data_IF_821427815148
#
_entry.id   IF_821427815148
#
_cell.length_a   1.000
_cell.length_b   1.000
_cell.length_c   1.000
_cell.angle_alpha   90.00
_cell.angle_beta   90.00
_cell.angle_gamma   90.00
#
_symmetry.space_group_name_H-M   'P 1'
#
loop_
_entity.id
_entity.type
_entity.pdbx_description
1 polymer ?
#
# COMPACT_ATOMS: atom_id res chain seq x y z
N UNK A 1 -42.87 -29.74 -13.18
CA UNK A 1 -41.79 -28.99 -13.43
C UNK A 1 -41.29 -28.49 -12.19
N UNK A 2 -41.67 -27.53 -11.81
CA UNK A 2 -41.33 -27.02 -10.17
C UNK A 2 -41.39 -27.78 -8.92
N UNK A 3 -42.05 -28.84 -8.95
CA UNK A 3 -41.74 -29.66 -8.08
C UNK A 3 -40.17 -30.61 -8.21
N UNK A 4 -39.98 -31.12 -9.53
CA UNK A 4 -38.83 -31.74 -10.14
C UNK A 4 -37.98 -30.91 -9.59
N UNK A 5 -37.53 -29.35 -10.25
CA UNK A 5 -36.69 -28.79 -9.91
C UNK A 5 -36.43 -28.23 -7.98
N UNK A 6 -37.37 -28.82 -7.18
CA UNK A 6 -37.52 -27.95 -5.79
C UNK A 6 -36.64 -29.14 -5.33
N UNK A 7 -37.25 -30.89 -5.64
CA UNK A 7 -36.42 -31.62 -5.01
C UNK A 7 -35.31 -32.20 -5.21
N UNK A 8 -34.60 -31.87 -6.67
CA UNK A 8 -33.39 -31.61 -6.76
C UNK A 8 -32.35 -30.35 -6.86
N UNK A 9 -32.76 -29.43 -6.29
CA UNK A 9 -32.81 -28.11 -5.09
C UNK A 9 -32.42 -28.90 -3.51
N UNK A 10 -33.41 -29.84 -3.08
CA UNK A 10 -33.32 -30.27 -2.25
C UNK A 10 -32.15 -31.25 -2.09
N UNK A 11 -31.54 -31.81 -3.39
CA UNK A 11 -30.43 -32.64 -3.38
C UNK A 11 -29.43 -32.06 -3.24
N UNK A 12 -29.05 -30.89 -3.36
CA UNK A 12 -28.21 -30.08 -3.22
C UNK A 12 -28.18 -29.19 -1.80
N UNK A 13 -28.78 -29.84 -0.66
CA UNK A 13 -28.97 -29.64 0.38
C UNK A 13 -28.02 -30.39 1.33
N UNK A 14 -27.34 -31.76 0.31
CA UNK A 14 -26.59 -32.43 1.10
C UNK A 14 -25.34 -32.01 0.54
N UNK A 15 -24.91 -31.10 0.08
CA UNK A 15 -23.36 -29.95 0.29
C UNK A 15 -23.24 -29.85 1.73
N UNK A 16 -24.01 -29.65 2.59
CA UNK A 16 -23.49 -30.01 4.29
C UNK A 16 -22.87 -31.37 4.22
N UNK A 17 -23.17 -32.39 3.51
CA UNK A 17 -22.50 -33.31 3.77
C UNK A 17 -20.92 -33.48 3.09
N UNK A 18 -20.67 -32.46 2.27
CA UNK A 18 -19.53 -32.29 1.56
C UNK A 18 -18.78 -31.43 2.40
N UNK A 19 -19.26 -30.18 3.23
CA UNK A 19 -19.07 -29.48 4.13
C UNK A 19 -18.67 -30.22 5.41
N UNK A 20 -19.32 -31.35 6.24
CA UNK A 20 -18.96 -31.92 6.90
C UNK A 20 -17.67 -32.83 6.50
N UNK A 21 -17.56 -33.02 5.54
CA UNK A 21 -16.42 -34.08 5.29
C UNK A 21 -15.14 -33.45 5.17
N UNK A 22 -15.21 -32.47 4.58
CA UNK A 22 -13.69 -31.28 4.66
C UNK A 22 -13.67 -31.25 6.22
N UNK A 23 -14.71 -31.02 7.00
CA UNK A 23 -14.50 -30.82 8.36
C UNK A 23 -14.01 -31.91 9.08
N UNK A 24 -14.33 -33.12 8.69
CA UNK A 24 -13.78 -34.56 9.43
C UNK A 24 -12.17 -34.97 8.83
N UNK A 25 -12.44 -34.79 7.67
CA UNK A 25 -11.07 -35.15 7.16
C UNK A 25 -9.75 -33.95 7.51
N UNK A 26 -10.37 -32.62 8.00
CA UNK A 26 -9.21 -32.04 8.52
C UNK A 26 -8.50 -32.66 9.39
N UNK A 27 -7.57 -33.03 9.57
CA UNK A 27 -6.41 -33.42 10.62
C UNK A 27 -6.48 -32.25 12.31
N UNK A 28 -6.79 -31.07 11.78
CA UNK A 28 -7.10 -29.86 13.09
C UNK A 28 -8.15 -30.58 14.13
N UNK A 29 -8.83 -30.83 13.42
CA UNK A 29 -10.21 -31.57 14.35
C UNK A 29 -10.53 -32.84 14.64
N UNK A 30 -9.53 -33.75 14.75
CA UNK A 30 -9.64 -34.81 14.91
C UNK A 30 -7.92 -34.96 16.09
N UNK A 31 -7.47 -34.60 15.88
CA UNK A 31 -6.43 -34.23 16.78
C UNK A 31 -6.55 -34.03 18.66
N UNK A 32 -6.55 -35.45 19.21
CA UNK A 32 -7.13 -35.03 20.62
C UNK A 32 -6.45 -33.66 21.64
N UNK A 33 -5.67 -33.49 20.95
CA UNK A 33 -4.54 -32.18 21.76
C UNK A 33 -5.70 -30.81 21.22
N UNK A 34 -6.19 -30.84 20.03
CA UNK A 34 -7.08 -29.74 19.95
C UNK A 34 -8.35 -29.61 20.92
N UNK A 35 -9.03 -31.01 20.52
CA UNK A 35 -10.37 -31.21 21.88
C UNK A 35 -9.74 -30.63 23.35
N UNK A 36 -8.89 -31.30 23.80
CA UNK A 36 -8.52 -30.99 25.20
C UNK A 36 -7.98 -29.54 25.66
N UNK A 37 -7.15 -29.34 24.47
CA UNK A 37 -7.18 -27.51 24.75
C UNK A 37 -8.19 -26.94 24.38
N UNK A 38 -9.11 -27.16 23.82
CA UNK A 38 -10.21 -26.50 23.66
C UNK A 38 -11.53 -26.59 24.96
N UNK A 39 -11.44 -27.68 25.56
CA UNK A 39 -11.94 -28.04 26.37
C UNK A 39 -11.70 -27.40 27.88
N UNK A 40 -10.59 -26.80 27.96
CA UNK A 40 -9.46 -26.19 29.02
C UNK A 40 -10.10 -24.85 28.91
N UNK A 41 -10.51 -24.56 27.34
CA UNK A 41 -10.83 -23.06 27.26
C UNK A 41 -12.20 -22.72 27.03
N UNK A 42 -13.37 -23.61 27.28
CA UNK A 42 -14.75 -23.48 27.06
C UNK A 42 -15.25 -22.92 25.65
N UNK A 43 -14.32 -23.18 25.03
CA UNK A 43 -14.64 -23.00 23.21
C UNK A 43 -15.17 -24.13 22.73
N UNK A 44 -16.55 -24.06 22.32
CA UNK A 44 -17.35 -24.89 21.68
C UNK A 44 -16.65 -24.32 19.95
N UNK A 45 -16.06 -25.99 20.01
CA UNK A 45 -15.97 -26.49 18.72
C UNK A 45 -17.35 -26.23 17.51
N UNK A 46 -17.95 -24.77 16.93
CA UNK A 46 -18.49 -25.14 16.01
C UNK A 46 -18.13 -24.75 14.56
N UNK A 47 -18.99 -25.44 13.30
CA UNK A 47 -18.21 -24.93 12.40
C UNK A 47 -17.86 -23.63 11.90
N UNK A 48 -17.94 -22.57 12.73
CA UNK A 48 -17.69 -21.45 12.44
C UNK A 48 -15.86 -20.68 12.48
N UNK A 49 -16.40 -21.40 14.10
CA UNK A 49 -15.24 -21.59 14.07
C UNK A 49 -13.39 -22.06 13.75
N UNK A 50 -14.42 -23.07 13.31
CA UNK A 50 -12.94 -24.32 12.19
C UNK A 50 -12.97 -23.73 10.94
N UNK A 51 -14.15 -22.95 9.92
CA UNK A 51 -13.80 -22.03 9.44
C UNK A 51 -12.72 -21.21 9.61
N UNK A 52 -13.02 -20.46 10.29
CA UNK A 52 -12.18 -19.02 10.68
C UNK A 52 -10.29 -19.74 10.49
N UNK A 53 -10.26 -21.07 11.49
CA UNK A 53 -9.15 -21.32 11.69
C UNK A 53 -8.24 -22.01 10.08
N UNK A 54 -9.12 -22.88 9.53
CA UNK A 54 -8.76 -23.17 8.09
C UNK A 54 -8.69 -21.87 7.55
N UNK A 55 -9.21 -21.18 7.16
CA UNK A 55 -8.77 -19.42 6.55
C UNK A 55 -8.01 -18.84 6.73
N UNK A 56 -7.38 -19.09 8.28
CA UNK A 56 -6.15 -18.36 8.75
C UNK A 56 -5.00 -19.26 8.74
N UNK A 57 -5.15 -20.40 8.80
CA UNK A 57 -3.81 -21.49 8.46
C UNK A 57 -3.42 -21.71 6.61
N UNK A 58 -4.37 -21.47 5.91
CA UNK A 58 -4.62 -21.94 4.70
C UNK A 58 -5.05 -21.36 3.87
N UNK A 59 -5.04 -20.15 3.38
CA UNK A 59 -6.35 -18.99 3.25
C UNK A 59 -6.67 -19.58 1.75
N UNK A 60 -5.87 -19.23 0.94
CA UNK A 60 -5.54 -19.62 -0.50
C UNK A 60 -5.93 -20.87 -0.85
N UNK A 61 -5.82 -21.94 -0.61
CA UNK A 61 -6.06 -23.23 -0.52
C UNK A 61 -7.55 -23.81 -0.53
N UNK A 62 -7.97 -22.85 0.86
CA UNK A 62 -9.23 -23.65 1.39
C UNK A 62 -10.07 -22.01 0.40
N UNK A 63 -10.02 -20.88 0.24
CA UNK A 63 -10.49 -20.71 -1.14
C UNK A 63 -10.55 -20.93 -2.58
N UNK A 64 -9.76 -21.71 -2.85
CA UNK A 64 -9.61 -22.45 -4.00
C UNK A 64 -10.83 -23.29 -4.44
N UNK A 65 -10.49 -24.12 -3.00
CA UNK A 65 -11.57 -25.35 -3.19
C UNK A 65 -12.80 -25.07 -2.72
N UNK A 66 -13.37 -24.03 -2.33
CA UNK A 66 -14.45 -23.29 -1.97
C UNK A 66 -14.93 -22.79 -3.46
N UNK A 67 -14.09 -21.72 -3.89
CA UNK A 67 -14.85 -21.35 -5.26
C UNK A 67 -15.00 -22.40 -6.16
N UNK A 68 -13.77 -23.67 -6.56
CA UNK A 68 -14.82 -24.77 -7.46
C UNK A 68 -15.70 -25.89 -6.81
N UNK A 69 -16.07 -25.85 -5.49
CA UNK A 69 -17.34 -26.32 -5.61
C UNK A 69 -17.89 -25.27 -5.97
N UNK A 70 -18.51 -24.37 -5.25
CA UNK A 70 -19.37 -22.96 -5.73
C UNK A 70 -19.43 -23.19 -7.45
N UNK A 71 -18.29 -23.34 -8.05
CA UNK A 71 -18.92 -23.61 -9.89
C UNK A 71 -19.69 -24.50 -10.10
N UNK A 72 -19.05 -25.90 -9.69
CA UNK A 72 -19.88 -26.99 -9.90
C UNK A 72 -21.20 -27.15 -9.58
N UNK A 73 -21.59 -26.61 -8.55
CA UNK A 73 -22.41 -26.64 -7.92
C UNK A 73 -23.59 -25.47 -8.51
N UNK A 74 -23.51 -24.51 -8.56
CA UNK A 74 -24.09 -23.62 -9.19
C UNK A 74 -23.89 -23.82 -10.64
N UNK A 75 -23.22 -24.14 -11.84
CA UNK A 75 -23.23 -24.71 -12.90
C UNK A 75 -23.88 -25.69 -13.42
N UNK A 76 -24.34 -26.55 -12.24
CA UNK A 76 -25.40 -27.70 -12.40
C UNK A 76 -26.56 -27.27 -11.78
N UNK A 77 -26.56 -26.73 -10.96
CA UNK A 77 -27.93 -25.79 -10.86
C UNK A 77 -28.56 -24.69 -12.01
N UNK A 78 -27.39 -24.25 -12.61
CA UNK A 78 -28.33 -23.12 -14.40
C UNK A 78 -28.96 -23.88 -14.76
N UNK A 79 -27.96 -25.04 -15.59
CA UNK A 79 -28.43 -26.56 -16.22
C UNK A 79 -29.67 -26.59 -15.95
N UNK A 80 -29.76 -27.23 -14.57
CA UNK A 80 -31.48 -27.62 -14.48
C UNK A 80 -32.35 -26.99 -14.60
N UNK A 81 -32.30 -25.39 -14.23
CA UNK A 81 -33.06 -23.83 -14.52
C UNK A 81 -33.15 -24.09 -16.02
N UNK A 82 -32.58 -24.31 -16.77
CA UNK A 82 -31.86 -23.58 -18.41
C UNK A 82 -32.43 -24.91 -19.01
N UNK A 83 -32.57 -26.44 -18.65
CA UNK A 83 -32.89 -27.65 -19.45
C UNK A 83 -33.92 -27.72 -20.23
N UNK A 84 -34.86 -26.90 -20.36
CA UNK A 84 -36.06 -26.79 -21.56
C UNK A 84 -36.20 -25.88 -22.49
N UNK A 85 -34.77 -25.33 -22.34
CA UNK A 85 -35.26 -23.84 -22.93
C UNK A 85 -33.69 -23.77 -24.50
N UNK A 86 -32.43 -24.69 -24.38
CA UNK A 86 -31.76 -24.78 -25.11
C UNK A 86 -31.15 -25.68 -26.25
N UNK A 87 -31.00 -25.66 -27.09
CA UNK A 87 -30.40 -26.51 -28.53
C UNK A 87 -29.23 -27.22 -27.53
N UNK A 88 -29.26 -28.55 -28.21
CA UNK A 88 -28.75 -29.72 -27.01
C UNK A 88 -26.96 -29.91 -27.53
N UNK A 89 -26.53 -28.82 -27.66
CA UNK A 89 -24.82 -28.53 -27.80
C UNK A 89 -24.44 -28.33 -26.58
N UNK A 90 -23.97 -29.06 -25.83
CA UNK A 90 -22.92 -28.91 -24.45
C UNK A 90 -23.49 -28.06 -23.24
N UNK A 91 -24.84 -28.40 -22.39
CA UNK A 91 -25.38 -27.07 -21.47
C UNK A 91 -24.49 -27.24 -20.31
N UNK A 92 -23.24 -28.41 -19.73
CA UNK A 92 -22.66 -28.10 -18.65
C UNK A 92 -21.41 -27.07 -18.90
N UNK A 93 -20.98 -27.40 -20.25
CA UNK A 93 -20.00 -26.96 -20.16
C UNK A 93 -19.97 -25.06 -20.71
N UNK A 94 -21.21 -25.04 -20.89
CA UNK A 94 -21.63 -23.62 -21.42
C UNK A 94 -22.09 -22.64 -19.79
N UNK A 95 -23.11 -23.50 -19.03
CA UNK A 95 -23.18 -23.44 -17.69
C UNK A 95 -21.68 -23.23 -16.82
N UNK A 96 -21.07 -23.77 -17.50
CA UNK A 96 -19.54 -23.87 -16.51
C UNK A 96 -19.03 -22.71 -16.79
N UNK A 97 -19.18 -21.78 -17.90
CA UNK A 97 -18.53 -20.86 -18.58
C UNK A 97 -19.21 -19.54 -17.91
N UNK A 98 -20.50 -19.49 -18.19
CA UNK A 98 -21.53 -18.50 -17.77
C UNK A 98 -21.22 -18.43 -16.41
N UNK A 99 -21.34 -19.34 -15.33
CA UNK A 99 -21.33 -18.97 -14.32
C UNK A 99 -19.99 -18.69 -13.58
N UNK A 100 -18.65 -18.97 -14.48
CA UNK A 100 -16.97 -18.54 -13.88
C UNK A 100 -16.83 -16.92 -14.59
N UNK A 101 -18.03 -16.23 -15.78
CA UNK A 101 -17.50 -15.63 -15.96
C UNK A 101 -18.47 -14.45 -15.36
N UNK A 102 -19.58 -14.72 -14.87
CA UNK A 102 -20.27 -14.04 -13.55
C UNK A 102 -19.68 -14.13 -12.61
N UNK A 103 -18.94 -14.87 -11.82
CA UNK A 103 -18.43 -14.90 -10.83
C UNK A 103 -17.12 -14.07 -10.76
N UNK A 104 -16.40 -13.62 -11.42
CA UNK A 104 -15.47 -12.98 -11.43
C UNK A 104 -15.86 -11.42 -12.41
N UNK A 105 -17.44 -11.40 -12.25
CA UNK A 105 -17.69 -9.94 -12.75
C UNK A 105 -17.71 -9.27 -14.39
N UNK A 106 -17.46 -10.35 -14.74
CA UNK A 106 -16.96 -9.93 -16.46
C UNK A 106 -17.95 -10.04 -17.12
N UNK A 107 -18.78 -10.69 -17.38
CA UNK A 107 -20.51 -10.87 -18.05
C UNK A 107 -20.10 -10.30 -19.58
N UNK A 108 -19.12 -11.13 -20.38
CA UNK A 108 -19.43 -10.80 -21.73
C UNK A 108 -20.70 -10.27 -22.80
N UNK A 109 -21.66 -11.51 -22.14
CA UNK A 109 -23.26 -11.30 -23.10
C UNK A 109 -23.32 -12.56 -23.80
N UNK A 110 -22.26 -13.39 -24.47
CA UNK A 110 -22.78 -14.11 -25.39
C UNK A 110 -23.59 -15.38 -24.72
N UNK A 111 -23.58 -15.50 -23.69
CA UNK A 111 -24.80 -16.79 -22.97
C UNK A 111 -25.22 -15.49 -21.95
N UNK A 112 -26.38 -16.33 -21.83
CA UNK A 112 -27.60 -15.66 -20.71
C UNK A 112 -28.75 -16.74 -20.62
N UNK A 113 -28.76 -16.69 -19.29
CA UNK A 113 -30.54 -17.38 -18.60
C UNK A 113 -31.20 -16.26 -19.01
N UNK A 114 -32.02 -17.73 -19.86
CA UNK A 114 -33.55 -16.87 -20.31
C UNK A 114 -34.47 -16.97 -19.32
N UNK A 115 -34.37 -18.04 -18.65
CA UNK A 115 -35.53 -18.55 -17.51
C UNK A 115 -35.22 -17.35 -15.97
N UNK A 116 -36.76 -17.20 -15.29
CA UNK A 116 -36.10 -16.82 -14.45
C UNK A 116 -35.33 -17.15 -12.95
N UNK A 117 -35.86 -18.47 -13.00
CA UNK A 117 -34.65 -19.61 -12.50
C UNK A 117 -33.14 -19.36 -13.00
N UNK A 118 -32.46 -19.49 -13.83
CA UNK A 118 -31.39 -19.35 -14.08
C UNK A 118 -30.80 -17.80 -13.56
N UNK A 119 -32.01 -16.47 -13.98
CA UNK A 119 -31.26 -15.34 -13.77
C UNK A 119 -31.38 -15.06 -11.89
N UNK A 120 -32.12 -15.70 -10.88
CA UNK A 120 -31.88 -15.86 -10.02
C UNK A 120 -30.19 -16.69 -9.42
N UNK A 121 -29.87 -17.96 -10.13
CA UNK A 121 -28.88 -17.92 -10.17
C UNK A 121 -27.43 -17.42 -10.24
N UNK A 122 -27.61 -16.71 -11.47
CA UNK A 122 -26.51 -15.82 -11.98
C UNK A 122 -26.34 -14.66 -10.90
N UNK A 123 -27.41 -13.96 -10.13
CA UNK A 123 -27.37 -12.88 -8.83
C UNK A 123 -26.58 -13.87 -8.21
N UNK A 124 -26.92 -15.01 -7.39
CA UNK A 124 -26.67 -14.81 -6.28
C UNK A 124 -24.99 -15.82 -6.38
N UNK A 125 -24.51 -16.07 -7.82
CA UNK A 125 -23.54 -16.15 -8.16
C UNK A 125 -22.59 -14.88 -8.45
N UNK A 126 -22.81 -13.69 -8.73
CA UNK A 126 -22.43 -12.26 -8.98
C UNK A 126 -22.26 -11.91 -7.15
N UNK A 127 -23.25 -11.73 -6.57
CA UNK A 127 -23.15 -11.61 -4.92
C UNK A 127 -21.52 -12.22 -4.25
N UNK A 128 -22.16 -13.79 -4.70
CA UNK A 128 -21.00 -14.69 -4.06
C UNK A 128 -19.60 -14.40 -4.54
N UNK A 129 -19.29 -14.22 -5.66
CA UNK A 129 -18.05 -13.45 -6.42
C UNK A 129 -17.24 -12.30 -5.81
N UNK A 130 -18.21 -11.18 -5.58
CA UNK A 130 -17.71 -10.39 -4.66
C UNK A 130 -17.24 -10.41 -3.40
N UNK A 131 -17.99 -11.11 -2.60
CA UNK A 131 -18.03 -11.80 -1.32
C UNK A 131 -16.44 -12.37 -1.44
N UNK A 132 -15.94 -13.13 -2.10
CA UNK A 132 -15.17 -13.96 -2.23
C UNK A 132 -13.42 -13.17 -3.13
N UNK A 133 -13.73 -12.02 -3.84
CA UNK A 133 -12.93 -11.11 -3.92
C UNK A 133 -12.62 -9.97 -2.63
N UNK A 134 -13.44 -9.84 -2.06
CA UNK A 134 -13.04 -8.63 -0.90
C UNK A 134 -12.02 -9.46 0.03
N UNK A 135 -12.22 -11.13 0.21
CA UNK A 135 -11.79 -12.25 0.92
C UNK A 135 -10.40 -12.34 0.50
N UNK A 136 -10.33 -12.69 -0.95
CA UNK A 136 -8.83 -13.07 -1.70
C UNK A 136 -8.23 -11.22 -1.36
N UNK A 137 -8.55 -10.53 -1.26
CA UNK A 137 -7.83 -9.41 -1.38
C UNK A 137 -7.28 -9.15 0.15
N UNK A 138 -8.39 -9.54 0.78
CA UNK A 138 -7.86 -9.55 2.18
C UNK A 138 -6.65 -10.53 3.15
N UNK A 139 -6.54 -11.47 1.94
CA UNK A 139 -5.48 -12.24 2.16
C UNK A 139 -4.24 -11.81 1.16
N UNK A 140 -4.45 -11.37 0.50
CA UNK A 140 -2.71 -11.17 -0.31
C UNK A 140 -2.58 -9.86 0.16
N UNK A 141 -3.00 -8.98 1.26
CA UNK A 141 -2.62 -7.76 1.58
C UNK A 141 -2.08 -8.27 3.20
N UNK A 142 -2.36 -9.79 3.43
CA UNK A 142 -2.05 -10.31 4.78
C UNK A 142 -0.13 -10.45 4.41
N UNK A 143 -0.52 -11.44 3.33
CA UNK A 143 1.04 -12.15 2.70
C UNK A 143 1.95 -11.01 2.15
N UNK A 144 1.45 -9.98 1.28
CA UNK A 144 2.59 -8.77 0.96
C UNK A 144 2.73 -7.92 2.14
N UNK A 145 2.21 -7.92 3.37
CA UNK A 145 2.54 -7.25 4.33
C UNK A 145 3.77 -7.71 5.13
N UNK A 146 4.66 -6.64 4.67
CA UNK A 146 6.02 -6.55 4.80
C UNK A 146 6.96 -6.75 6.16
N UNK A 147 7.52 -7.69 6.48
CA UNK A 147 7.47 -8.26 7.82
C UNK A 147 8.41 -6.88 8.88
N UNK A 148 8.40 -6.94 10.00
CA UNK A 148 9.38 -5.67 11.11
C UNK A 148 10.79 -5.86 10.42
N UNK A 149 10.96 -6.63 10.02
CA UNK A 149 12.77 -6.62 9.97
C UNK A 149 12.80 -5.97 8.43
N UNK A 150 12.13 -6.56 7.16
CA UNK A 150 11.56 -5.79 5.92
C UNK A 150 11.53 -4.26 6.00
N UNK A 151 10.63 -4.14 7.04
CA UNK A 151 10.05 -2.90 7.21
C UNK A 151 10.77 -1.89 7.43
N UNK A 152 11.94 -2.19 8.51
CA UNK A 152 13.22 -1.30 8.82
C UNK A 152 14.18 -1.47 7.92
N UNK A 153 14.10 -2.12 6.88
CA UNK A 153 15.53 -2.01 5.96
C UNK A 153 14.86 -1.03 4.96
N UNK A 154 13.65 -1.03 4.93
CA UNK A 154 13.05 0.06 3.55
C UNK A 154 13.14 0.98 4.16
N UNK A 155 12.84 1.16 5.65
CA UNK A 155 12.78 2.40 6.62
C UNK A 155 14.25 3.22 6.22
N UNK A 156 15.32 2.21 6.32
CA UNK A 156 16.65 3.15 6.65
C UNK A 156 17.31 3.08 4.93
N UNK A 157 16.98 2.22 4.10
CA UNK A 157 17.10 2.75 2.64
C UNK A 157 16.24 4.13 2.20
N UNK A 158 15.32 4.40 2.53
CA UNK A 158 14.40 5.73 2.00
C UNK A 158 14.99 6.72 2.58
N UNK A 159 15.65 6.56 3.75
CA UNK A 159 16.22 7.51 4.93
C UNK A 159 17.46 7.89 4.27
N UNK A 160 18.44 6.87 4.06
CA UNK A 160 19.24 7.22 2.92
C UNK A 160 19.38 8.20 1.68
N UNK A 161 18.47 7.85 0.88
CA UNK A 161 18.16 7.94 -0.35
C UNK A 161 17.80 10.02 -0.12
N UNK A 162 17.24 10.00 1.00
CA UNK A 162 16.70 11.18 1.33
C UNK A 162 18.36 11.80 1.75
N UNK A 163 18.98 11.41 2.51
CA UNK A 163 20.15 12.34 2.60
C UNK A 163 21.12 12.24 1.90
N UNK A 164 21.89 11.51 1.25
CA UNK A 164 22.49 11.96 -0.10
C UNK A 164 21.98 12.94 -0.96
N UNK A 165 20.56 12.59 -1.71
CA UNK A 165 20.27 13.52 -2.16
C UNK A 165 20.40 15.49 -1.57
N UNK A 166 20.09 15.10 -0.74
CA UNK A 166 20.08 16.59 0.62
C UNK A 166 21.47 16.84 0.36
N UNK A 167 22.58 16.16 0.39
CA UNK A 167 24.20 16.70 0.26
C UNK A 167 24.28 17.01 -0.93
N UNK A 168 24.02 16.23 -2.35
CA UNK A 168 24.04 16.96 -3.62
C UNK A 168 23.71 18.08 -3.74
N UNK A 169 22.26 18.33 -3.54
CA UNK A 169 21.81 19.82 -3.79
C UNK A 169 22.83 20.67 -2.37
N UNK A 170 23.30 20.44 -1.62
CA UNK A 170 24.06 21.42 -0.64
C UNK A 170 25.35 21.97 -1.75
N UNK A 171 25.99 20.56 -1.98
CA UNK A 171 27.51 20.49 -2.78
C UNK A 171 27.22 21.62 -3.79
N UNK A 172 25.60 21.56 -4.57
CA UNK A 172 25.82 22.50 -5.84
C UNK A 172 25.17 23.90 -5.45
N UNK A 173 24.83 23.65 -3.77
CA UNK A 173 24.75 25.21 -4.01
C UNK A 173 25.88 25.86 -3.19
N UNK A 174 26.55 24.95 -2.38
CA UNK A 174 28.13 25.51 -1.86
C UNK A 174 28.70 25.80 -3.41
N UNK A 175 28.91 25.09 -4.33
CA UNK A 175 29.49 25.30 -5.72
C UNK A 175 29.16 26.67 -6.16
N UNK A 176 27.88 27.00 -6.16
CA UNK A 176 27.81 27.90 -7.01
C UNK A 176 27.65 29.61 -6.04
N UNK A 177 27.27 29.25 -4.42
CA UNK A 177 27.84 30.75 -3.36
C UNK A 177 29.28 30.87 -4.06
N UNK A 178 30.25 29.93 -3.84
CA UNK A 178 31.67 30.08 -4.40
C UNK A 178 31.91 30.60 -5.25
N UNK A 179 31.37 30.33 -6.35
CA UNK A 179 31.38 30.56 -7.98
C UNK A 179 30.67 32.08 -8.05
N UNK A 180 29.95 32.69 -7.42
CA UNK A 180 29.45 33.38 -7.10
C UNK A 180 30.31 34.54 -6.25
N UNK A 181 30.86 34.10 -5.35
CA UNK A 181 31.65 34.49 -4.41
C UNK A 181 33.11 35.03 -4.99
N UNK A 182 33.62 34.12 -5.90
CA UNK A 182 35.00 34.78 -6.81
C UNK A 182 34.82 36.28 -7.70
N UNK A 183 33.38 35.92 -8.14
CA UNK A 183 32.98 37.10 -8.94
C UNK A 183 32.44 38.67 -8.08
N UNK A 184 32.30 38.03 -7.26
CA UNK A 184 31.89 39.54 -6.55
C UNK A 184 33.43 40.28 -5.68
N UNK A 185 34.04 39.26 -5.60
CA UNK A 185 35.20 40.03 -5.16
C UNK A 185 36.50 40.24 -6.51
N UNK A 186 36.08 40.00 -7.68
CA UNK A 186 36.58 40.37 -8.75
C UNK A 186 36.12 41.57 -9.22
N UNK A 187 34.55 42.17 -8.73
CA UNK A 187 33.69 43.29 -8.91
C UNK A 187 34.33 43.86 -7.71
N UNK A 188 34.60 43.75 -6.94
CA UNK A 188 35.22 44.35 -5.73
C UNK A 188 36.12 45.19 -6.11
N UNK A 189 37.39 44.34 -6.26
CA UNK A 189 38.65 44.60 -6.80
C UNK A 189 38.43 45.75 -8.39
N UNK A 190 37.80 45.55 -9.17
CA UNK A 190 37.13 46.04 -10.38
C UNK A 190 36.91 47.58 -9.52
N UNK A 191 36.21 47.62 -8.53
CA UNK A 191 35.22 49.43 -8.30
C UNK A 191 36.50 49.63 -7.66
N UNK A 192 37.90 48.97 -6.52
CA UNK A 192 38.89 49.89 -6.05
C UNK A 192 39.87 50.27 -6.87
N UNK A 193 39.87 49.65 -8.50
CA UNK A 193 41.16 50.22 -9.12
C UNK A 193 40.36 51.48 -9.75
N UNK A 194 38.62 51.39 -9.62
CA UNK A 194 38.27 52.74 -10.42
C UNK A 194 38.52 53.88 -9.09
N UNK A 195 38.47 53.93 -8.21
CA UNK A 195 38.59 54.82 -7.23
C UNK A 195 40.49 54.99 -6.87
N UNK A 196 41.14 54.29 -7.42
CA UNK A 196 42.61 54.51 -7.56
C UNK A 196 43.40 55.23 -9.02
N UNK A 197 42.56 55.24 -10.00
CA UNK A 197 42.85 55.71 -11.15
C UNK A 197 42.66 57.06 -11.62
N UNK A 198 41.94 57.70 -10.29
CA UNK A 198 41.83 58.82 -10.68
C UNK A 198 42.66 59.92 -10.13
N UNK A 199 43.48 60.54 -11.05
CA UNK A 199 44.72 61.76 -10.17
C UNK A 199 44.77 62.84 -9.31
N UNK A 200 45.76 62.46 -8.41
CA UNK A 200 46.22 63.06 -7.41
C UNK A 200 45.30 64.85 -7.55
N UNK A 201 44.53 65.13 -6.23
CA UNK A 201 44.19 66.51 -5.99
C UNK A 201 43.88 66.41 -4.78
N UNK A 202 44.62 67.06 -4.14
CA UNK A 202 45.04 67.64 -2.82
C UNK A 202 44.04 67.87 -1.93
N UNK A 203 43.75 67.61 -0.99
CA UNK A 203 43.40 68.55 0.27
C UNK A 203 43.52 67.79 2.06
N UNK A 204 44.71 67.68 2.33
CA UNK A 204 44.28 68.89 3.84
C UNK A 204 43.52 68.46 5.03
N UNK A 205 44.30 68.00 5.98
CA UNK A 205 43.41 68.14 7.50
C UNK A 205 42.77 67.07 8.00
N UNK A 206 43.57 66.57 8.92
CA UNK A 206 43.25 66.82 10.44
C UNK A 206 42.31 65.97 11.48
N UNK A 207 42.06 64.83 12.41
CA UNK A 207 41.43 64.86 13.43
C UNK A 207 41.27 63.38 13.55
N UNK A 208 41.95 63.17 14.90
CA UNK A 208 41.32 62.15 15.83
C UNK A 208 40.26 61.44 16.08
N UNK A 209 40.60 60.18 16.63
CA UNK A 209 39.60 59.30 16.98
C UNK A 209 38.95 57.94 16.79
N UNK A 210 39.45 56.54 17.73
CA UNK A 210 38.19 55.90 17.84
C UNK A 210 37.07 55.78 17.02
N UNK A 211 36.65 54.45 16.77
CA UNK A 211 35.47 53.98 17.31
C UNK A 211 35.27 52.50 16.52
N UNK A 212 35.06 51.63 17.32
CA UNK A 212 34.80 50.33 16.95
C UNK A 212 33.44 50.22 16.22
N UNK A 213 33.31 49.73 15.42
CA UNK A 213 31.32 49.15 15.29
C UNK A 213 30.77 47.78 15.04
N UNK A 214 30.68 47.07 16.10
CA UNK A 214 29.92 45.92 15.74
C UNK A 214 29.11 45.83 14.70
N UNK A 215 28.91 45.11 13.61
CA UNK A 215 27.94 44.37 12.95
C UNK A 215 27.87 42.81 13.11
N UNK A 216 26.30 43.10 13.55
CA UNK A 216 26.14 41.40 13.30
C UNK A 216 24.70 41.45 12.66
N UNK A 217 25.44 40.43 11.35
CA UNK A 217 24.49 40.03 10.40
C UNK A 217 23.42 38.81 10.64
N UNK A 218 21.90 38.96 11.27
CA UNK A 218 21.14 38.08 11.01
C UNK A 218 20.38 37.64 9.88
N UNK A 219 20.54 36.51 9.72
CA UNK A 219 19.70 36.17 8.18
C UNK A 219 18.80 34.94 8.69
N UNK A 220 17.23 35.23 8.73
CA UNK A 220 16.22 34.31 9.09
C UNK A 220 15.75 33.88 7.83
N UNK A 221 16.17 32.45 7.84
CA UNK A 221 15.49 31.31 6.55
C UNK A 221 14.58 30.89 7.13
N UNK A 222 12.90 31.25 6.23
CA UNK A 222 11.62 31.22 6.57
C UNK A 222 11.35 29.75 5.44
N UNK A 223 11.25 28.50 5.80
CA UNK A 223 10.95 26.96 5.47
C UNK A 223 9.45 27.03 5.05
N UNK A 224 8.87 27.46 4.49
CA UNK A 224 7.19 27.11 4.47
C UNK A 224 6.64 25.99 4.12
N UNK A 225 6.64 25.12 5.08
CA UNK A 225 5.91 23.30 4.98
C UNK A 225 4.87 23.60 6.32
N UNK A 226 4.14 22.85 6.53
CA UNK A 226 3.05 22.92 7.25
C UNK A 226 3.52 22.04 8.65
N UNK A 227 3.10 22.58 9.86
CA UNK A 227 2.86 21.86 10.95
C UNK A 227 4.15 20.93 11.34
N UNK A 228 4.72 21.74 12.17
CA UNK A 228 4.75 21.45 13.50
C UNK A 228 6.57 21.70 14.08
N UNK A 229 6.71 22.79 14.90
CA UNK A 229 7.85 23.04 15.91
C UNK A 229 8.89 24.31 15.36
N UNK A 230 9.51 25.16 14.75
CA UNK A 230 10.57 25.60 14.54
C UNK A 230 11.44 25.44 15.89
N UNK A 231 12.82 25.42 15.68
CA UNK A 231 13.43 25.65 16.22
C UNK A 231 14.48 26.90 15.52
N UNK A 232 14.96 27.69 16.16
CA UNK A 232 16.11 29.21 15.86
C UNK A 232 17.04 28.41 16.46
N UNK A 233 18.09 28.54 15.74
CA UNK A 233 19.48 28.25 15.98
C UNK A 233 20.25 28.96 15.42
N UNK A 234 20.73 29.82 16.35
CA UNK A 234 21.72 31.12 15.98
C UNK A 234 23.00 30.91 16.60
N UNK A 235 23.70 31.06 15.08
CA UNK A 235 25.57 30.51 15.43
C UNK A 235 26.02 32.31 15.30
N UNK A 236 26.78 32.83 16.63
CA UNK A 236 27.43 33.70 16.53
C UNK A 236 28.59 33.43 15.92
N UNK A 237 29.85 33.55 15.12
CA UNK A 237 31.29 33.29 14.67
C UNK A 237 31.76 34.45 15.82
N UNK A 238 32.49 34.31 15.95
CA UNK A 238 33.20 34.53 17.21
C UNK A 238 34.81 34.65 16.41
N UNK A 239 35.01 35.94 15.47
CA UNK A 239 36.28 35.94 14.73
C UNK A 239 37.41 36.41 16.22
N UNK A 240 38.52 35.62 16.37
CA UNK A 240 39.52 35.59 17.29
C UNK A 240 40.60 35.88 16.10
N UNK A 241 40.89 37.27 16.16
CA UNK A 241 42.07 38.08 15.84
C UNK A 241 43.00 38.66 16.83
N UNK A 242 43.95 37.76 17.02
CA UNK A 242 45.16 37.89 17.62
C UNK A 242 46.61 37.28 17.11
N UNK A 243 47.04 37.95 16.09
CA UNK A 243 48.69 36.88 16.21
C UNK A 243 49.32 38.51 16.47
N UNK A 244 50.49 38.69 17.35
CA UNK A 244 51.41 38.87 17.21
C UNK A 244 52.26 40.29 18.69
N UNK A 245 53.50 40.00 19.29
CA UNK A 245 54.40 40.66 20.00
C UNK A 245 53.66 40.96 21.18
N UNK A 246 54.83 40.89 22.31
CA UNK A 246 56.32 41.47 22.51
C UNK A 246 56.34 40.81 23.82
#
# INVERSE_FOLDING_TARGET
MNLELLLSAFMFLRLYLVHRAILLHSKVLLSASYRSIGSLNNINFTFRFVLKVLMNKYPARTLLIFILLFWLTASWMLTLCERQTAEAADHMNTALWLIAITFLTVGYGDVSPKTGCGKVVCLLTGVMGVACTAMLVAVVTKKLALNKGEKHVHFFIAQWFSYSGLHLVALRQLILNLSWGQLLDLYAVSELELQQHLPNSTVLTQGRGSDITNSCFSSSLKFSAGQKKAHTATYCILSNNNIVSK
#
